data_IF_351147909279
#
_entry.id   IF_351147909279
#
_cell.length_a   1.000
_cell.length_b   1.000
_cell.length_c   1.000
_cell.angle_alpha   90.00
_cell.angle_beta   90.00
_cell.angle_gamma   90.00
#
_symmetry.space_group_name_H-M   'P 1'
#
loop_
_entity.id
_entity.type
_entity.pdbx_description
1 polymer ?
#
# COMPACT_ATOMS: atom_id res chain seq x y z
N UNK A 1 35.24 -65.59 -29.34
CA UNK A 1 36.36 -66.42 -28.17
C UNK A 1 36.91 -64.71 -27.97
N UNK A 2 37.42 -64.82 -26.46
CA UNK A 2 37.77 -63.39 -25.87
C UNK A 2 37.02 -63.38 -24.40
N UNK A 3 37.72 -64.33 -23.71
CA UNK A 3 37.34 -64.29 -21.64
C UNK A 3 38.51 -63.36 -21.60
N UNK A 4 38.45 -61.74 -21.16
CA UNK A 4 39.48 -61.04 -20.33
C UNK A 4 39.70 -61.80 -19.00
N UNK A 5 40.59 -61.91 -18.06
CA UNK A 5 40.98 -62.57 -17.25
C UNK A 5 40.35 -61.31 -16.09
N UNK A 6 39.84 -61.74 -15.06
CA UNK A 6 39.16 -60.72 -13.90
C UNK A 6 40.72 -60.44 -13.21
N UNK A 7 41.02 -59.50 -12.98
CA UNK A 7 41.92 -58.80 -11.93
C UNK A 7 41.30 -58.90 -10.50
N UNK A 8 42.46 -60.43 -9.85
CA UNK A 8 41.62 -60.60 -8.03
C UNK A 8 42.31 -59.48 -7.45
N UNK A 9 43.13 -58.31 -7.47
CA UNK A 9 43.57 -56.80 -6.88
C UNK A 9 42.42 -56.21 -6.00
N UNK A 10 41.03 -56.53 -6.14
CA UNK A 10 40.33 -55.48 -5.48
C UNK A 10 39.37 -55.67 -4.10
N UNK A 11 39.76 -56.58 -3.21
CA UNK A 11 38.80 -57.44 -2.68
C UNK A 11 39.41 -56.57 -0.80
N UNK A 12 40.65 -56.12 -1.05
CA UNK A 12 41.18 -55.77 0.52
C UNK A 12 41.44 -54.39 1.05
N UNK A 13 41.04 -53.47 0.19
CA UNK A 13 40.84 -51.74 1.07
C UNK A 13 39.11 -51.25 0.63
N UNK A 14 38.09 -51.86 1.61
CA UNK A 14 37.40 -51.83 2.28
C UNK A 14 36.79 -51.14 3.15
N UNK A 15 37.38 -51.69 4.41
CA UNK A 15 37.29 -51.68 5.58
C UNK A 15 37.83 -49.98 6.06
N UNK A 16 38.63 -49.65 5.63
CA UNK A 16 39.55 -48.62 6.02
C UNK A 16 39.00 -47.49 5.93
N UNK A 17 39.04 -47.22 4.17
CA UNK A 17 38.18 -46.09 3.50
C UNK A 17 36.93 -45.95 4.30
N UNK A 18 35.69 -47.09 4.35
CA UNK A 18 34.61 -46.78 4.69
C UNK A 18 34.83 -45.99 6.59
N UNK A 19 35.38 -46.19 7.27
CA UNK A 19 35.60 -46.54 8.59
C UNK A 19 36.10 -44.61 8.66
N UNK A 20 37.40 -44.21 7.29
CA UNK A 20 37.65 -42.94 7.34
C UNK A 20 36.41 -41.73 6.98
N UNK A 21 35.46 -42.76 5.97
CA UNK A 21 34.46 -42.10 5.37
C UNK A 21 33.12 -41.55 6.34
N UNK A 22 33.26 -43.09 7.07
CA UNK A 22 31.90 -42.79 8.89
C UNK A 22 32.52 -41.24 9.22
N UNK A 23 33.82 -41.42 9.64
CA UNK A 23 34.20 -40.47 10.78
C UNK A 23 34.29 -38.95 9.90
N UNK A 24 34.42 -38.84 8.70
CA UNK A 24 34.52 -37.40 7.87
C UNK A 24 32.89 -36.92 8.46
N UNK A 25 32.02 -38.00 7.78
CA UNK A 25 30.28 -37.73 7.75
C UNK A 25 29.93 -37.40 9.62
N UNK A 26 30.36 -38.06 10.27
CA UNK A 26 29.97 -37.61 11.69
C UNK A 26 30.83 -36.25 12.20
N UNK A 27 32.16 -35.59 11.58
CA UNK A 27 32.41 -34.71 11.73
C UNK A 27 31.34 -33.39 11.08
N UNK A 28 31.39 -33.58 10.13
CA UNK A 28 30.63 -32.96 9.27
C UNK A 28 29.19 -32.72 10.12
N UNK A 29 28.54 -33.75 10.51
CA UNK A 29 26.94 -33.89 10.88
C UNK A 29 27.26 -33.09 12.57
N UNK A 30 28.36 -33.15 13.46
CA UNK A 30 28.78 -32.47 14.57
C UNK A 30 28.85 -31.07 14.31
N UNK A 31 29.56 -30.73 13.15
CA UNK A 31 29.71 -29.27 12.93
C UNK A 31 28.46 -28.90 12.30
N UNK A 32 27.50 -28.92 11.99
CA UNK A 32 26.56 -29.00 10.71
C UNK A 32 25.74 -28.43 12.03
N UNK A 33 25.57 -29.71 12.76
CA UNK A 33 24.63 -28.94 14.59
C UNK A 33 24.83 -28.19 15.59
N UNK A 34 26.27 -27.71 15.72
CA UNK A 34 26.92 -26.77 16.40
C UNK A 34 26.83 -25.89 15.96
N UNK A 35 26.70 -25.38 14.46
CA UNK A 35 26.42 -24.17 13.46
C UNK A 35 24.65 -23.72 13.32
N UNK A 36 23.77 -25.01 14.02
CA UNK A 36 22.31 -25.08 13.77
C UNK A 36 21.81 -24.48 15.33
N UNK A 37 22.55 -25.41 16.66
CA UNK A 37 22.75 -24.32 17.69
C UNK A 37 22.93 -22.84 17.70
N UNK A 38 24.05 -22.44 17.40
CA UNK A 38 24.47 -21.34 17.45
C UNK A 38 24.04 -20.67 16.66
N UNK A 39 23.00 -20.83 15.17
CA UNK A 39 22.06 -19.97 14.63
C UNK A 39 21.28 -19.77 15.11
N UNK A 40 20.29 -20.67 15.99
CA UNK A 40 19.28 -20.84 16.90
C UNK A 40 19.69 -20.05 18.15
N UNK A 41 20.56 -20.35 18.72
CA UNK A 41 20.85 -19.48 19.87
C UNK A 41 20.95 -17.50 19.70
N UNK A 42 21.16 -17.44 18.31
CA UNK A 42 21.42 -15.64 18.06
C UNK A 42 20.08 -15.30 17.51
N UNK A 43 19.75 -16.61 16.94
CA UNK A 43 17.91 -15.59 16.41
C UNK A 43 16.78 -15.81 17.40
N UNK A 44 16.79 -16.75 18.52
CA UNK A 44 15.98 -16.79 20.19
C UNK A 44 16.34 -15.26 20.39
N UNK A 45 18.10 -15.23 20.55
CA UNK A 45 18.60 -13.75 21.29
C UNK A 45 18.09 -12.24 20.07
N UNK A 46 17.95 -12.44 19.45
CA UNK A 46 17.15 -11.68 17.83
C UNK A 46 15.80 -11.47 18.39
N UNK A 47 15.00 -12.68 18.55
CA UNK A 47 13.77 -12.46 18.85
C UNK A 47 13.56 -12.06 20.09
N UNK A 48 14.07 -12.39 20.96
CA UNK A 48 14.20 -11.88 22.89
C UNK A 48 14.56 -10.27 22.75
N UNK A 49 15.26 -9.47 22.25
CA UNK A 49 15.87 -8.10 21.81
C UNK A 49 14.55 -7.30 21.16
N UNK A 50 14.23 -8.06 20.29
CA UNK A 50 12.99 -7.17 19.49
C UNK A 50 11.60 -7.13 20.75
N UNK A 51 11.46 -8.06 21.01
CA UNK A 51 10.45 -8.08 21.71
C UNK A 51 10.16 -7.05 23.18
N UNK A 52 12.18 -6.98 23.73
CA UNK A 52 12.17 -6.28 24.92
C UNK A 52 12.25 -4.62 24.23
N UNK A 53 13.09 -4.53 22.82
CA UNK A 53 12.39 -2.86 22.56
C UNK A 53 10.99 -2.59 22.27
N UNK A 54 10.35 -3.56 22.03
CA UNK A 54 8.81 -3.57 21.59
C UNK A 54 8.25 -2.60 23.32
N UNK A 55 8.35 -3.81 24.32
CA UNK A 55 8.00 -3.26 25.74
C UNK A 55 9.09 -2.30 26.12
N UNK A 56 9.73 -1.47 25.74
CA UNK A 56 10.32 -0.59 25.80
C UNK A 56 10.17 0.77 25.57
N UNK A 57 9.68 0.60 24.47
CA UNK A 57 8.73 1.77 23.33
C UNK A 57 7.41 1.67 24.37
N UNK A 58 6.90 1.05 24.60
CA UNK A 58 5.00 0.97 25.37
C UNK A 58 5.50 0.91 27.02
N UNK A 59 6.23 1.23 27.62
CA UNK A 59 7.14 1.74 28.98
C UNK A 59 7.35 2.99 28.71
N UNK A 60 7.85 3.57 28.00
CA UNK A 60 8.62 4.78 27.76
C UNK A 60 7.20 5.65 27.09
N UNK A 61 6.58 4.91 26.26
CA UNK A 61 4.84 5.89 26.37
C UNK A 61 3.93 6.01 27.30
N UNK A 62 3.90 4.89 28.40
CA UNK A 62 3.21 4.93 29.42
C UNK A 62 4.14 5.50 30.97
N UNK A 63 5.36 6.02 30.56
CA UNK A 63 5.81 6.46 31.67
C UNK A 63 6.31 6.24 32.71
N UNK A 64 6.19 4.57 32.64
CA UNK A 64 6.57 3.39 33.78
C UNK A 64 8.15 3.81 34.48
N UNK A 65 9.00 4.47 34.93
CA UNK A 65 10.00 5.09 34.87
C UNK A 65 10.39 3.95 35.54
N UNK A 66 9.87 2.59 36.52
CA UNK A 66 10.63 1.84 36.95
C UNK A 66 10.83 0.46 35.95
N UNK A 67 9.99 0.22 35.40
CA UNK A 67 9.53 -0.28 34.01
C UNK A 67 10.88 -0.57 33.11
N UNK A 68 11.02 0.47 32.61
CA UNK A 68 11.93 1.43 31.53
C UNK A 68 13.62 1.40 32.29
N UNK A 69 13.44 1.77 33.11
CA UNK A 69 14.85 1.34 34.02
C UNK A 69 15.38 -0.43 33.93
N UNK A 70 14.26 -0.84 34.13
CA UNK A 70 14.40 -2.51 34.18
C UNK A 70 14.74 -3.01 32.66
N UNK A 71 14.14 -2.68 31.98
CA UNK A 71 14.18 -3.34 30.28
C UNK A 71 15.41 -2.88 30.11
N UNK A 72 15.94 -1.39 30.30
CA UNK A 72 17.36 -0.98 29.87
C UNK A 72 18.25 -1.48 30.30
N UNK A 73 18.23 -2.31 31.43
CA UNK A 73 19.23 -2.65 32.34
C UNK A 73 19.26 -4.14 31.48
N UNK A 74 18.01 -4.97 30.80
CA UNK A 74 18.19 -6.01 30.63
C UNK A 74 18.52 -6.16 29.41
N UNK A 75 18.43 -5.03 28.73
CA UNK A 75 18.70 -5.09 26.90
C UNK A 75 20.53 -4.82 26.77
N UNK A 76 21.11 -3.73 28.03
CA UNK A 76 22.28 -3.86 28.07
C UNK A 76 23.30 -5.38 28.34
N UNK A 77 22.49 -5.67 29.00
CA UNK A 77 23.17 -7.17 29.03
C UNK A 77 23.41 -7.96 28.04
N UNK A 78 22.40 -8.04 27.20
CA UNK A 78 22.29 -9.05 25.74
C UNK A 78 22.80 -7.96 24.70
N UNK A 79 22.56 -7.04 24.63
CA UNK A 79 23.89 -6.00 23.62
C UNK A 79 24.04 -4.75 23.90
N UNK A 80 24.64 -4.45 24.23
CA UNK A 80 25.18 -2.61 25.24
C UNK A 80 25.19 -1.17 23.92
N UNK A 81 25.41 -2.00 22.77
CA UNK A 81 25.80 -1.45 21.71
C UNK A 81 24.77 -1.04 20.75
N UNK A 82 23.40 -1.59 20.86
CA UNK A 82 22.34 -1.30 20.39
C UNK A 82 21.61 -0.11 19.97
N UNK A 83 21.40 0.21 18.58
CA UNK A 83 21.03 1.69 18.19
C UNK A 83 19.75 2.05 18.48
N UNK A 84 18.94 1.63 18.85
CA UNK A 84 17.38 1.78 19.41
C UNK A 84 17.86 2.04 20.82
N UNK A 85 18.41 1.28 21.61
CA UNK A 85 18.51 1.38 23.13
C UNK A 85 19.05 3.05 23.43
N UNK A 86 19.94 3.63 22.38
CA UNK A 86 20.20 5.02 22.89
C UNK A 86 19.56 6.15 22.49
N UNK A 87 18.50 5.75 21.62
CA UNK A 87 17.37 6.61 21.26
C UNK A 87 16.27 6.53 22.14
N UNK A 88 15.71 5.40 22.47
CA UNK A 88 14.74 5.69 23.54
C UNK A 88 15.07 5.81 24.93
N UNK A 89 16.05 5.47 24.98
CA UNK A 89 16.49 5.41 26.70
C UNK A 89 17.08 7.46 26.61
N UNK A 90 17.50 8.09 25.58
CA UNK A 90 17.15 9.80 25.70
C UNK A 90 15.92 10.36 25.45
N UNK A 91 14.93 9.54 24.93
CA UNK A 91 13.68 9.75 24.85
C UNK A 91 13.20 9.82 26.24
N UNK A 92 13.12 8.59 27.55
CA UNK A 92 12.82 8.55 28.12
C UNK A 92 13.25 9.59 29.13
N UNK A 93 14.55 10.19 29.30
CA UNK A 93 15.50 11.42 30.17
C UNK A 93 14.72 12.61 30.15
N UNK A 94 14.16 12.96 28.28
CA UNK A 94 13.56 13.90 28.14
C UNK A 94 12.47 13.84 29.00
N UNK A 95 10.96 12.86 28.92
CA UNK A 95 10.22 12.49 29.21
C UNK A 95 10.13 13.07 30.65
N UNK A 96 11.87 12.78 31.64
CA UNK A 96 11.65 13.16 33.29
C UNK A 96 12.25 14.45 33.01
N UNK A 97 12.62 15.60 32.18
CA UNK A 97 12.89 16.77 31.89
C UNK A 97 14.75 16.63 32.56
N UNK A 98 15.04 15.81 32.12
CA UNK A 98 16.78 15.41 32.23
C UNK A 98 17.46 15.21 31.36
N UNK A 99 17.65 16.83 30.59
CA UNK A 99 18.23 16.90 29.28
C UNK A 99 19.77 16.54 29.35
N UNK A 100 20.62 16.84 30.77
CA UNK A 100 21.60 16.65 30.75
C UNK A 100 22.07 14.56 30.37
N UNK A 101 21.23 14.26 31.09
CA UNK A 101 20.89 12.85 31.08
C UNK A 101 20.82 12.24 29.16
N UNK A 102 19.84 12.73 28.82
CA UNK A 102 19.19 12.44 27.23
C UNK A 102 20.79 12.49 26.45
N UNK A 103 21.47 13.64 26.59
CA UNK A 103 22.88 14.41 25.84
C UNK A 103 23.80 13.21 25.92
N UNK A 104 24.60 12.90 27.33
CA UNK A 104 24.97 11.60 27.76
C UNK A 104 24.39 10.44 26.85
N UNK A 105 23.59 9.79 26.79
CA UNK A 105 23.05 9.03 25.76
C UNK A 105 22.95 9.02 24.46
N UNK A 106 23.03 10.07 23.46
CA UNK A 106 23.12 10.23 22.52
C UNK A 106 24.87 10.64 22.05
N UNK A 107 25.66 11.12 22.85
CA UNK A 107 26.75 11.15 22.99
C UNK A 107 27.75 10.10 23.08
N UNK A 108 27.12 8.89 23.84
CA UNK A 108 27.44 7.30 24.48
C UNK A 108 26.95 6.62 23.00
N UNK A 109 26.63 7.02 21.87
CA UNK A 109 26.10 6.27 20.73
C UNK A 109 27.11 6.18 19.76
N UNK A 110 27.56 4.51 19.49
CA UNK A 110 29.25 4.73 18.73
C UNK A 110 28.48 5.22 17.30
N UNK A 111 27.41 4.60 16.72
CA UNK A 111 26.94 5.29 15.37
C UNK A 111 25.59 5.81 15.51
N UNK A 112 25.52 7.03 15.54
CA UNK A 112 23.86 7.25 16.16
C UNK A 112 23.25 7.39 14.41
N UNK A 113 22.29 6.82 14.57
CA UNK A 113 21.26 6.52 12.90
C UNK A 113 20.56 8.25 13.07
N UNK A 114 20.27 8.50 12.04
CA UNK A 114 19.17 9.81 11.36
C UNK A 114 19.21 10.39 12.58
N UNK A 115 17.84 9.74 13.37
CA UNK A 115 16.87 9.90 15.02
C UNK A 115 17.24 10.13 15.73
N UNK A 116 18.71 9.44 16.10
CA UNK A 116 19.51 9.87 16.88
C UNK A 116 20.08 11.27 16.82
N UNK A 117 20.61 11.55 15.60
CA UNK A 117 21.11 12.55 15.32
C UNK A 117 20.39 14.00 15.49
N UNK A 118 19.17 13.77 14.64
CA UNK A 118 17.99 14.85 14.81
C UNK A 118 17.53 14.99 16.43
N UNK A 119 17.46 13.86 17.35
CA UNK A 119 17.08 14.07 18.69
C UNK A 119 18.15 15.13 19.11
N UNK A 120 19.25 14.47 19.15
CA UNK A 120 20.42 15.61 19.85
C UNK A 120 20.66 16.90 19.58
N UNK A 121 20.24 16.92 17.90
CA UNK A 121 19.85 18.42 17.79
C UNK A 121 19.57 19.89 17.95
N UNK A 122 17.70 18.81 18.63
CA UNK A 122 16.98 19.26 19.01
C UNK A 122 16.80 19.62 20.16
N UNK A 123 17.79 18.58 21.14
CA UNK A 123 18.00 18.92 22.57
C UNK A 123 19.14 20.16 22.46
N UNK A 124 20.35 20.27 21.26
CA UNK A 124 21.13 21.48 21.34
C UNK A 124 20.30 22.95 21.59
N UNK A 125 19.30 22.87 20.39
CA UNK A 125 18.09 23.83 20.30
C UNK A 125 17.59 24.11 21.55
N UNK A 126 17.52 22.95 22.49
CA UNK A 126 16.66 23.62 23.73
C UNK A 126 17.61 23.61 25.10
N UNK A 127 18.93 23.32 25.05
CA UNK A 127 19.34 23.70 26.05
C UNK A 127 20.26 25.18 26.01
N UNK A 128 20.01 25.76 24.47
CA UNK A 128 20.27 27.36 24.21
C UNK A 128 21.43 27.34 23.14
N UNK A 129 21.83 26.17 22.61
CA UNK A 129 22.97 26.16 21.37
C UNK A 129 22.40 26.20 20.06
N UNK A 130 21.51 26.84 19.79
CA UNK A 130 20.86 27.23 18.78
C UNK A 130 22.12 27.09 17.18
N UNK A 131 22.67 28.22 17.74
CA UNK A 131 23.68 28.07 16.71
C UNK A 131 24.82 26.77 16.51
N UNK A 132 25.51 26.24 17.44
CA UNK A 132 25.23 24.77 17.05
C UNK A 132 24.76 24.28 16.17
N UNK A 133 23.43 23.78 16.96
CA UNK A 133 22.34 22.80 15.98
C UNK A 133 22.42 23.30 14.43
N UNK A 134 21.77 24.66 14.48
CA UNK A 134 22.02 25.20 12.87
C UNK A 134 22.98 25.05 12.00
N UNK A 135 24.18 25.15 12.36
CA UNK A 135 25.37 24.76 11.66
C UNK A 135 25.90 23.36 11.73
N UNK A 136 25.17 22.02 12.44
CA UNK A 136 25.73 20.79 12.32
C UNK A 136 24.23 20.85 11.48
N UNK A 137 22.79 21.25 11.48
CA UNK A 137 22.09 20.67 10.47
C UNK A 137 22.56 21.63 8.97
N UNK A 138 22.76 22.33 8.78
CA UNK A 138 22.84 22.88 7.85
C UNK A 138 24.65 22.36 7.06
N UNK A 139 25.29 21.52 7.69
CA UNK A 139 26.16 21.12 7.01
C UNK A 139 25.77 19.61 6.88
N UNK A 140 24.68 19.02 7.88
CA UNK A 140 24.06 17.68 7.70
C UNK A 140 23.21 17.86 5.96
N UNK A 141 22.57 19.04 5.99
CA UNK A 141 21.22 19.03 4.72
C UNK A 141 22.49 19.38 3.60
N UNK A 142 23.63 19.60 3.49
CA UNK A 142 24.48 19.44 2.10
C UNK A 142 24.99 18.49 1.15
N UNK A 143 24.76 17.10 2.68
CA UNK A 143 24.08 15.98 2.03
C UNK A 143 23.30 15.19 1.09
N UNK A 144 23.78 14.69 0.46
CA UNK A 144 22.64 14.11 -0.73
C UNK A 144 21.65 13.56 0.41
N UNK A 145 21.88 12.71 1.05
CA UNK A 145 21.68 11.49 2.33
C UNK A 145 20.65 12.04 3.20
N UNK A 146 20.59 13.56 3.25
CA UNK A 146 19.95 14.20 4.40
C UNK A 146 18.38 13.97 4.98
N UNK A 147 17.87 13.46 5.50
CA UNK A 147 16.08 13.27 5.93
C UNK A 147 15.98 14.56 5.62
N UNK A 148 14.46 14.60 4.89
CA UNK A 148 14.00 15.41 5.14
C UNK A 148 13.24 16.30 6.31
N UNK A 149 13.20 15.19 7.09
CA UNK A 149 13.07 16.29 8.63
C UNK A 149 14.23 17.23 9.14
N UNK A 150 15.44 16.75 8.78
CA UNK A 150 16.78 17.24 8.84
C UNK A 150 16.12 18.79 8.24
N UNK A 151 16.00 18.90 6.78
CA UNK A 151 15.91 20.50 6.13
C UNK A 151 14.76 21.01 6.56
N UNK A 152 13.39 20.28 7.43
CA UNK A 152 12.66 21.05 8.01
C UNK A 152 12.93 21.35 9.46
N UNK A 153 14.26 20.80 10.01
CA UNK A 153 14.29 21.10 11.40
C UNK A 153 15.12 22.49 11.13
N UNK A 154 16.41 22.55 9.94
CA UNK A 154 16.63 23.83 9.91
C UNK A 154 16.11 24.90 9.24
N UNK A 155 14.92 24.76 8.90
CA UNK A 155 14.34 25.99 7.89
C UNK A 155 13.81 26.06 8.93
N UNK A 156 12.91 25.26 10.26
CA UNK A 156 12.35 26.32 11.70
C UNK A 156 13.53 27.35 12.37
N UNK A 157 14.64 26.73 11.99
CA UNK A 157 15.52 27.18 12.90
C UNK A 157 16.29 28.79 12.41
N UNK A 158 16.22 28.70 11.00
CA UNK A 158 16.19 29.63 10.17
C UNK A 158 15.30 31.13 10.22
N UNK A 159 13.94 30.08 10.65
CA UNK A 159 13.34 31.22 11.17
C UNK A 159 13.20 31.96 12.51
N UNK A 160 13.62 31.22 13.03
CA UNK A 160 13.88 31.28 14.47
C UNK A 160 14.62 32.11 14.59
N UNK A 161 16.32 32.17 14.03
CA UNK A 161 17.26 33.18 14.23
C UNK A 161 17.41 34.40 13.81
N UNK A 162 16.73 34.46 12.44
CA UNK A 162 16.34 35.95 11.91
C UNK A 162 17.87 35.85 10.85
N UNK A 163 17.87 34.92 10.79
CA UNK A 163 19.28 34.44 9.97
C UNK A 163 18.92 34.44 8.57
N UNK A 164 19.70 34.92 7.74
CA UNK A 164 19.40 34.81 5.94
C UNK A 164 19.31 33.31 5.88
N UNK A 165 18.17 33.04 5.27
CA UNK A 165 17.86 32.11 4.76
C UNK A 165 18.99 30.94 4.49
N UNK A 166 19.41 30.24 4.75
CA UNK A 166 20.59 29.33 4.16
C UNK A 166 19.69 27.81 2.90
N UNK A 167 18.97 27.97 3.25
CA UNK A 167 17.45 26.83 2.74
C UNK A 167 16.88 27.44 1.28
N UNK A 168 17.32 28.18 0.25
CA UNK A 168 16.66 29.03 -0.61
C UNK A 168 15.95 27.65 -1.97
N UNK A 169 16.51 26.23 -1.39
CA UNK A 169 15.89 25.34 -1.71
C UNK A 169 14.53 24.48 -1.04
N UNK A 170 13.01 24.62 -2.10
CA UNK A 170 12.01 23.72 -1.55
C UNK A 170 12.46 22.71 -0.86
N UNK A 171 12.22 22.10 0.34
CA UNK A 171 12.78 20.66 1.10
C UNK A 171 11.97 19.60 0.34
N UNK A 172 10.82 20.03 -0.36
CA UNK A 172 9.64 19.34 -0.96
C UNK A 172 10.35 18.84 -2.61
N UNK A 173 11.11 19.65 -2.96
CA UNK A 173 11.72 19.02 -4.59
C UNK A 173 12.97 18.79 -4.47
N UNK A 174 13.84 18.31 -3.30
CA UNK A 174 15.27 17.81 -3.31
C UNK A 174 15.35 16.63 -3.22
N UNK A 175 14.54 16.22 -1.74
CA UNK A 175 14.63 14.38 -1.64
C UNK A 175 13.43 13.50 -2.21
N UNK A 176 12.96 13.71 -2.74
CA UNK A 176 11.55 12.84 -3.64
C UNK A 176 11.26 12.13 -2.97
N UNK A 177 11.41 11.87 -1.42
CA UNK A 177 11.35 11.35 -0.50
C UNK A 177 9.55 11.82 0.73
N UNK A 178 8.79 11.05 0.06
CA UNK A 178 7.36 11.70 0.50
C UNK A 178 7.52 11.09 1.76
N UNK A 179 7.49 11.99 2.61
CA UNK A 179 7.22 12.04 4.85
C UNK A 179 6.15 13.11 4.65
N UNK A 180 5.06 12.76 5.43
CA UNK A 180 3.90 13.58 5.98
C UNK A 180 4.69 14.73 6.85
N UNK A 181 5.51 14.16 7.82
CA UNK A 181 6.12 14.93 8.73
C UNK A 181 6.68 16.39 8.43
N UNK A 182 7.19 15.95 7.41
CA UNK A 182 8.44 17.13 6.48
C UNK A 182 7.33 18.45 6.00
N UNK A 183 6.18 17.45 5.05
CA UNK A 183 5.24 18.67 4.48
C UNK A 183 4.40 19.33 5.39
N UNK A 184 3.97 18.39 6.62
CA UNK A 184 3.73 19.06 7.62
C UNK A 184 4.37 20.43 8.56
N UNK A 185 5.47 20.19 8.40
CA UNK A 185 6.41 21.03 9.35
C UNK A 185 6.36 22.85 8.35
N UNK A 186 6.70 22.01 6.86
CA UNK A 186 6.86 23.02 5.87
C UNK A 186 5.56 23.84 5.64
N UNK A 187 4.08 23.43 5.50
CA UNK A 187 3.04 24.16 6.08
C UNK A 187 2.43 24.84 7.28
N UNK A 188 3.34 24.03 8.74
CA UNK A 188 3.16 25.27 9.60
C UNK A 188 3.95 25.99 9.36
N UNK A 189 5.12 26.51 8.91
CA UNK A 189 5.87 27.46 8.35
C UNK A 189 5.53 28.39 7.43
N UNK A 190 4.69 28.16 6.61
CA UNK A 190 4.21 29.06 5.69
C UNK A 190 3.16 29.51 6.30
N UNK A 191 2.58 29.25 7.53
CA UNK A 191 1.52 29.45 8.19
C UNK A 191 2.18 30.58 9.51
N UNK A 192 2.81 30.37 9.43
CA UNK A 192 3.75 31.34 11.04
C UNK A 192 4.16 32.23 9.96
N UNK A 193 4.32 32.83 8.58
CA UNK A 193 5.24 33.32 8.07
C UNK A 193 3.81 34.23 7.22
N UNK A 194 3.16 33.94 8.14
CA UNK A 194 1.55 34.51 7.65
C UNK A 194 1.44 34.51 5.83
N UNK A 195 1.87 33.43 4.83
CA UNK A 195 1.60 32.91 3.66
C UNK A 195 0.94 31.85 3.89
N UNK A 196 -0.51 32.08 3.57
CA UNK A 196 -1.60 31.48 3.51
C UNK A 196 -1.71 30.78 2.48
N UNK A 197 -1.15 31.33 1.22
CA UNK A 197 -1.60 30.20 -0.08
C UNK A 197 -0.61 29.33 -0.08
N UNK A 198 0.91 29.60 0.04
CA UNK A 198 1.83 28.71 0.19
C UNK A 198 0.78 27.65 0.97
N UNK A 199 0.48 27.74 2.13
CA UNK A 199 0.53 26.89 3.51
C UNK A 199 -0.59 26.18 2.85
N UNK A 200 -1.67 26.13 2.04
CA UNK A 200 -3.03 26.11 1.45
C UNK A 200 -2.52 24.99 0.46
N UNK A 201 -1.24 25.28 -0.52
CA UNK A 201 -1.01 24.69 -1.71
C UNK A 201 -0.34 23.70 -1.17
N UNK A 202 0.16 23.66 -0.06
CA UNK A 202 1.79 22.30 0.48
C UNK A 202 0.30 21.02 1.28
N UNK A 203 -0.45 21.88 1.80
CA UNK A 203 -1.37 21.06 2.65
C UNK A 203 -2.60 20.13 1.40
N UNK A 204 -2.90 21.06 0.75
CA UNK A 204 -3.80 20.72 -0.67
C UNK A 204 -2.85 19.31 -1.30
N UNK A 205 -1.22 19.11 -1.43
CA UNK A 205 -0.23 18.29 -1.59
C UNK A 205 -0.70 16.55 -1.04
N UNK A 206 -0.12 17.58 0.13
CA UNK A 206 -0.42 16.54 1.29
C UNK A 206 -1.48 15.92 1.31
N UNK A 207 -3.00 16.29 1.43
CA UNK A 207 -4.54 15.82 1.70
C UNK A 207 -4.53 15.02 0.35
N UNK A 208 -4.12 15.34 -0.96
CA UNK A 208 -3.92 14.68 -2.33
C UNK A 208 -3.25 13.45 -2.27
N UNK A 209 -2.03 12.92 -1.37
CA UNK A 209 -1.30 12.41 -1.22
C UNK A 209 -0.81 11.23 -0.10
N UNK A 210 -2.15 11.43 0.77
CA UNK A 210 -1.87 11.31 2.10
C UNK A 210 -3.76 11.27 3.51
N UNK A 211 -4.32 11.50 1.82
CA UNK A 211 -5.80 11.45 2.17
C UNK A 211 -6.36 10.33 3.42
N UNK A 212 -6.34 9.35 3.84
CA UNK A 212 -6.58 8.49 4.50
C UNK A 212 -5.85 9.00 5.94
N UNK A 213 -4.93 9.94 6.04
CA UNK A 213 -4.54 10.24 7.21
C UNK A 213 -5.60 11.63 8.31
N UNK A 214 -5.60 11.20 9.51
CA UNK A 214 -7.09 11.54 9.87
C UNK A 214 -6.54 13.29 10.42
N UNK A 215 -5.07 13.10 10.56
CA UNK A 215 -4.28 14.11 11.20
C UNK A 215 -4.12 15.64 10.31
N UNK A 216 -4.15 15.67 8.65
CA UNK A 216 -3.96 16.01 7.77
C UNK A 216 -5.73 16.13 7.18
N UNK A 217 -6.74 15.74 7.77
CA UNK A 217 -7.88 15.91 7.62
C UNK A 217 -8.44 17.69 8.93
N UNK A 218 -7.65 16.91 9.57
CA UNK A 218 -8.07 18.07 10.86
C UNK A 218 -7.33 19.43 10.36
N UNK A 219 -6.31 19.44 9.81
CA UNK A 219 -5.19 20.67 8.77
C UNK A 219 -6.11 21.13 8.01
N UNK A 220 -6.62 20.20 7.20
CA UNK A 220 -7.57 20.96 6.15
C UNK A 220 -8.64 22.02 7.07
N UNK A 221 -8.85 21.25 7.56
CA UNK A 221 -10.75 22.24 9.08
C UNK A 221 -10.32 23.19 9.72
N UNK A 222 -9.24 23.23 9.80
CA UNK A 222 -8.55 23.96 10.92
C UNK A 222 -8.18 25.49 9.81
N UNK A 223 -7.44 25.56 8.54
CA UNK A 223 -6.96 26.01 7.51
C UNK A 223 -8.31 27.06 7.26
N UNK A 224 -9.78 26.30 7.22
CA UNK A 224 -10.91 26.92 6.55
C UNK A 224 -10.48 26.56 5.06
N UNK A 225 -10.00 25.82 4.41
CA UNK A 225 -9.88 24.79 3.46
C UNK A 225 -10.93 24.26 3.80
N UNK A 226 -12.22 24.71 3.22
CA UNK A 226 -13.54 24.02 3.32
C UNK A 226 -13.53 22.74 2.10
N UNK A 227 -13.77 21.69 2.26
CA UNK A 227 -13.80 20.62 1.92
C UNK A 227 -14.69 20.88 0.32
N UNK A 228 -15.65 21.79 0.06
CA UNK A 228 -16.15 22.80 -1.04
C UNK A 228 -15.14 22.98 -2.07
N UNK A 229 -13.29 22.73 -2.04
CA UNK A 229 -12.29 22.74 -3.06
C UNK A 229 -12.36 21.47 -3.63
N UNK A 230 -13.46 20.81 -3.29
CA UNK A 230 -13.86 19.04 -4.13
C UNK A 230 -14.70 19.62 -4.95
N UNK A 231 -15.39 20.54 -4.67
CA UNK A 231 -16.72 21.74 -5.78
C UNK A 231 -15.99 22.33 -6.68
N UNK A 232 -14.65 22.41 -7.04
CA UNK A 232 -14.67 23.37 -7.96
C UNK A 232 -14.86 23.13 -9.55
N UNK A 233 -15.36 23.69 -10.06
CA UNK A 233 -15.78 23.21 -11.17
C UNK A 233 -14.58 22.85 -12.41
N UNK A 234 -14.61 21.40 -12.66
CA UNK A 234 -13.43 20.58 -13.57
C UNK A 234 -13.99 21.22 -14.66
N UNK A 235 -12.40 22.15 -14.91
CA UNK A 235 -12.14 22.89 -15.98
C UNK A 235 -12.36 22.07 -16.98
N UNK A 236 -12.70 22.75 -17.88
CA UNK A 236 -12.71 22.11 -19.67
C UNK A 236 -11.35 21.64 -20.03
N UNK A 237 -10.39 22.47 -19.87
CA UNK A 237 -8.70 22.06 -19.98
C UNK A 237 -8.30 20.76 -19.28
N UNK A 238 -8.60 20.84 -17.71
CA UNK A 238 -8.04 19.88 -17.38
C UNK A 238 -8.85 18.53 -18.11
N UNK A 239 -9.99 18.49 -18.41
CA UNK A 239 -10.70 17.24 -19.02
C UNK A 239 -9.87 17.01 -20.53
N UNK A 240 -9.73 18.25 -21.16
CA UNK A 240 -8.99 17.96 -22.13
C UNK A 240 -7.78 17.30 -22.37
N UNK A 241 -6.99 17.90 -21.17
CA UNK A 241 -5.13 16.93 -20.49
C UNK A 241 -5.60 16.02 -20.39
N UNK A 242 -6.26 15.50 -19.74
CA UNK A 242 -6.20 13.65 -19.28
C UNK A 242 -7.26 13.13 -20.26
N UNK A 243 -7.75 14.31 -21.41
CA UNK A 243 -7.96 13.18 -22.73
C UNK A 243 -6.91 13.03 -23.20
N UNK A 244 -6.27 14.05 -23.68
CA UNK A 244 -4.94 13.75 -24.64
C UNK A 244 -4.23 12.89 -23.77
N UNK A 245 -3.21 12.41 -22.68
CA UNK A 245 -2.69 12.15 -21.85
C UNK A 245 -3.30 9.94 -22.41
N UNK A 246 -4.31 10.20 -21.76
CA UNK A 246 -5.46 9.02 -22.18
C UNK A 246 -5.44 8.51 -23.35
N UNK A 247 -4.94 9.16 -24.32
CA UNK A 247 -4.95 9.01 -25.97
C UNK A 247 -3.90 8.28 -26.29
N UNK A 248 -2.58 8.69 -25.73
CA UNK A 248 -1.22 8.48 -25.84
C UNK A 248 -1.25 6.96 -24.80
N UNK A 249 -1.89 6.53 -23.90
CA UNK A 249 -1.58 5.52 -23.04
C UNK A 249 -2.81 4.90 -22.68
N UNK A 250 -3.85 4.30 -23.60
CA UNK A 250 -4.90 3.57 -23.64
C UNK A 250 -4.62 2.41 -22.41
N UNK A 251 -3.80 1.94 -22.18
CA UNK A 251 -3.51 0.85 -21.27
C UNK A 251 -3.81 0.98 -19.79
N UNK A 252 -3.48 2.39 -19.43
CA UNK A 252 -3.67 3.28 -18.08
C UNK A 252 -4.94 3.11 -17.60
N UNK A 253 -6.02 3.19 -18.67
CA UNK A 253 -7.68 3.45 -18.41
C UNK A 253 -8.13 2.29 -17.32
N UNK A 254 -7.30 1.26 -17.95
CA UNK A 254 -7.69 -0.27 -16.73
C UNK A 254 -7.54 0.04 -15.32
N UNK A 255 -5.97 0.78 -15.34
CA UNK A 255 -5.52 0.35 -13.99
C UNK A 255 -5.75 2.21 -13.59
N UNK A 256 -7.05 2.89 -13.77
CA UNK A 256 -7.26 3.89 -13.04
C UNK A 256 -8.72 3.51 -12.48
N UNK A 257 -9.08 3.08 -13.30
CA UNK A 257 -10.52 2.15 -13.03
C UNK A 257 -10.56 1.35 -12.08
N UNK A 258 -9.67 0.45 -12.23
CA UNK A 258 -9.22 -0.48 -11.33
C UNK A 258 -9.23 0.18 -9.86
N UNK A 259 -7.82 1.44 -9.80
CA UNK A 259 -7.83 1.76 -8.60
C UNK A 259 -8.96 2.54 -7.89
N UNK A 260 -9.96 3.02 -8.86
CA UNK A 260 -11.44 4.13 -8.16
C UNK A 260 -12.46 2.52 -7.27
N UNK A 261 -12.43 1.77 -7.77
CA UNK A 261 -13.21 0.17 -7.51
C UNK A 261 -12.22 -0.42 -6.15
N UNK A 262 -10.96 0.12 -5.75
CA UNK A 262 -10.07 0.03 -4.44
C UNK A 262 -10.66 1.31 -3.19
N UNK A 263 -10.28 2.29 -4.06
CA UNK A 263 -10.68 3.34 -3.23
C UNK A 263 -11.31 4.53 -3.74
N UNK A 264 -12.86 4.19 -4.36
CA UNK A 264 -13.68 5.39 -4.94
C UNK A 264 -13.62 6.80 -4.82
N UNK A 265 -13.08 7.77 -5.22
CA UNK A 265 -13.41 9.24 -5.54
C UNK A 265 -14.07 9.74 -6.28
N UNK A 266 -15.38 10.45 -5.83
CA UNK A 266 -16.47 10.80 -6.84
C UNK A 266 -15.75 11.95 -7.44
N UNK A 267 -15.01 12.86 -7.73
CA UNK A 267 -14.66 13.86 -8.07
C UNK A 267 -13.86 13.26 -9.49
N UNK A 268 -13.11 12.36 -9.05
CA UNK A 268 -12.19 11.67 -10.03
C UNK A 268 -12.83 11.02 -10.99
N UNK A 269 -13.81 9.93 -10.21
CA UNK A 269 -14.65 9.36 -11.36
C UNK A 269 -15.32 9.90 -12.33
N UNK A 270 -15.80 11.15 -11.72
CA UNK A 270 -15.92 11.97 -12.66
C UNK A 270 -15.32 12.65 -13.96
N UNK A 271 -14.35 13.13 -13.24
CA UNK A 271 -13.01 13.76 -14.37
C UNK A 271 -12.83 12.60 -15.15
N UNK A 272 -12.88 11.31 -14.77
CA UNK A 272 -12.99 10.02 -15.59
C UNK A 272 -13.55 9.88 -16.52
N UNK A 273 -14.69 9.50 -16.26
CA UNK A 273 -16.34 9.58 -16.89
C UNK A 273 -15.82 10.58 -18.42
N UNK A 274 -15.77 12.01 -18.00
CA UNK A 274 -15.93 13.41 -19.11
C UNK A 274 -14.54 13.34 -20.15
N UNK A 275 -13.20 12.80 -19.09
CA UNK A 275 -13.09 12.53 -20.34
C UNK A 275 -12.35 11.35 -21.12
N UNK A 276 -12.87 10.06 -21.03
CA UNK A 276 -13.22 8.96 -21.74
C UNK A 276 -14.21 9.06 -22.70
N UNK A 277 -14.95 9.79 -22.09
CA UNK A 277 -16.74 10.45 -23.09
C UNK A 277 -16.27 10.83 -24.52
N UNK A 278 -15.51 12.01 -23.85
CA UNK A 278 -14.52 12.90 -25.08
C UNK A 278 -13.61 11.80 -26.10
N UNK A 279 -13.08 11.31 -25.49
CA UNK A 279 -11.99 10.41 -26.37
C UNK A 279 -12.52 8.92 -26.83
N UNK A 280 -13.64 8.40 -26.62
CA UNK A 280 -14.37 6.77 -27.04
C UNK A 280 -14.42 6.75 -28.76
N UNK A 281 -14.83 7.83 -29.29
CA UNK A 281 -15.02 8.01 -30.77
C UNK A 281 -13.59 7.64 -31.68
N UNK A 282 -12.73 8.38 -30.53
CA UNK A 282 -11.26 8.49 -31.22
C UNK A 282 -10.30 7.39 -31.42
N UNK A 283 -10.63 6.31 -29.89
CA UNK A 283 -9.48 5.63 -29.49
C UNK A 283 -9.72 4.37 -30.88
N UNK A 284 -8.91 3.26 -31.40
CA UNK A 284 -8.63 2.72 -32.68
C UNK A 284 -9.50 1.38 -31.73
N UNK A 285 -9.31 1.53 -30.76
CA UNK A 285 -10.14 0.38 -29.96
C UNK A 285 -10.85 0.72 -28.87
N UNK A 286 -12.39 0.70 -29.47
CA UNK A 286 -13.12 1.66 -27.99
C UNK A 286 -13.38 0.59 -26.86
N UNK A 287 -13.46 -0.97 -27.52
CA UNK A 287 -13.99 -1.42 -26.46
C UNK A 287 -13.90 -1.36 -24.77
N UNK A 288 -12.84 -1.51 -24.72
CA UNK A 288 -12.29 -1.33 -23.80
C UNK A 288 -12.25 -0.03 -22.71
N UNK A 289 -12.31 0.84 -23.37
CA UNK A 289 -13.18 2.48 -22.74
C UNK A 289 -14.32 2.27 -22.74
N UNK A 290 -14.78 1.73 -23.43
CA UNK A 290 -16.82 2.05 -23.40
C UNK A 290 -16.83 0.58 -21.74
N UNK A 291 -16.13 -0.41 -21.63
CA UNK A 291 -16.41 -1.17 -20.44
C UNK A 291 -15.97 -0.03 -19.17
N UNK A 292 -14.74 0.70 -19.70
CA UNK A 292 -14.21 1.46 -18.51
C UNK A 292 -15.44 2.64 -17.92
N UNK A 293 -16.16 3.65 -19.04
CA UNK A 293 -17.40 3.81 -18.92
C UNK A 293 -18.36 3.44 -18.12
N UNK A 294 -18.86 2.00 -18.72
CA UNK A 294 -19.14 1.80 -17.78
C UNK A 294 -19.38 1.03 -16.33
N UNK A 295 -18.22 0.76 -16.21
CA UNK A 295 -18.04 0.45 -15.07
C UNK A 295 -17.73 1.83 -13.94
N UNK A 296 -17.41 2.95 -14.58
CA UNK A 296 -17.47 4.23 -13.94
C UNK A 296 -18.88 4.74 -13.39
N UNK A 297 -19.37 4.43 -14.19
CA UNK A 297 -21.25 4.90 -14.64
C UNK A 297 -21.72 4.60 -13.43
N UNK A 298 -21.41 2.72 -13.22
CA UNK A 298 -22.18 2.26 -11.95
C UNK A 298 -21.42 2.62 -10.73
N UNK A 299 -20.23 2.78 -10.47
CA UNK A 299 -19.59 3.87 -9.66
C UNK A 299 -20.13 5.03 -8.73
N UNK A 300 -20.54 5.73 -9.78
CA UNK A 300 -21.03 6.95 -9.80
C UNK A 300 -22.77 7.06 -9.49
N UNK A 301 -23.16 5.86 -9.47
CA UNK A 301 -24.36 5.57 -9.05
C UNK A 301 -25.54 6.51 -10.31
N UNK A 302 -25.07 5.79 -11.60
CA UNK A 302 -25.50 6.35 -12.94
C UNK A 302 -26.45 5.48 -13.68
N UNK A 303 -27.07 4.24 -13.07
CA UNK A 303 -26.99 3.37 -13.92
C UNK A 303 -27.96 3.23 -15.47
N UNK A 304 -28.99 4.53 -15.51
CA UNK A 304 -28.91 4.78 -17.08
C UNK A 304 -27.81 4.97 -18.05
N UNK A 305 -26.97 5.69 -17.44
CA UNK A 305 -25.42 5.74 -18.64
C UNK A 305 -25.05 4.63 -18.20
N UNK A 306 -24.83 4.21 -16.86
CA UNK A 306 -23.58 3.08 -17.14
C UNK A 306 -24.75 1.69 -18.50
N UNK A 307 -25.98 1.41 -18.16
CA UNK A 307 -26.70 0.71 -19.15
C UNK A 307 -26.43 0.97 -20.81
N UNK A 308 -26.43 2.62 -21.08
CA UNK A 308 -26.14 3.16 -22.52
C UNK A 308 -24.69 2.23 -23.08
N UNK A 309 -23.65 2.76 -22.24
CA UNK A 309 -22.32 1.93 -22.57
C UNK A 309 -21.88 0.85 -22.54
N UNK A 310 -23.00 -0.01 -21.19
CA UNK A 310 -22.61 -1.74 -21.72
C UNK A 310 -23.81 -1.85 -22.76
N UNK A 311 -24.98 -1.50 -23.09
CA UNK A 311 -25.69 -2.00 -24.51
C UNK A 311 -24.09 -1.32 -25.60
N UNK A 312 -23.86 -0.34 -25.84
CA UNK A 312 -22.86 0.31 -26.96
C UNK A 312 -21.76 -1.15 -26.69
N UNK A 313 -21.37 -1.83 -26.08
CA UNK A 313 -20.52 -2.00 -25.72
C UNK A 313 -20.53 -3.91 -25.93
N UNK A 314 -21.81 -4.32 -25.50
CA UNK A 314 -22.72 -5.64 -26.29
C UNK A 314 -22.94 -5.09 -28.02
N UNK A 315 -22.94 -4.45 -28.31
CA UNK A 315 -23.00 -3.99 -30.17
C UNK A 315 -21.71 -4.14 -30.41
N UNK A 316 -20.85 -4.14 -29.70
CA UNK A 316 -19.10 -4.33 -29.94
C UNK A 316 -18.66 -5.69 -29.74
N UNK A 317 -18.83 -6.24 -28.99
CA UNK A 317 -18.47 -7.82 -28.16
C UNK A 317 -19.99 -8.43 -27.97
N UNK A 318 -20.62 -8.98 -28.39
CA UNK A 318 -22.18 -9.45 -27.86
C UNK A 318 -21.99 -10.46 -27.24
N UNK A 319 -20.70 -11.14 -27.04
CA UNK A 319 -20.70 -12.37 -26.25
C UNK A 319 -19.30 -12.21 -24.75
N UNK A 320 -19.28 -10.45 -24.23
CA UNK A 320 -18.52 -10.18 -23.31
C UNK A 320 -19.11 -10.26 -22.36
N UNK A 321 -18.27 -11.06 -21.22
CA UNK A 321 -18.78 -11.64 -20.23
C UNK A 321 -18.96 -10.30 -19.00
N UNK A 322 -17.62 -9.40 -18.92
CA UNK A 322 -17.81 -8.34 -17.98
C UNK A 322 -19.13 -7.60 -18.12
N UNK A 323 -19.73 -6.89 -19.43
CA UNK A 323 -20.76 -6.60 -19.70
C UNK A 323 -22.11 -6.99 -19.70
N UNK A 324 -21.69 -8.28 -19.48
CA UNK A 324 -23.27 -9.14 -19.68
C UNK A 324 -23.77 -9.00 -17.82
N UNK A 325 -22.17 -9.29 -17.06
CA UNK A 325 -22.58 -9.67 -15.82
C UNK A 325 -22.47 -8.03 -14.93
N UNK A 326 -22.74 -6.67 -15.90
CA UNK A 326 -22.39 -5.21 -15.50
C UNK A 326 -23.86 -5.16 -15.50
N UNK A 327 -24.62 -5.63 -16.56
CA UNK A 327 -26.02 -5.57 -17.41
C UNK A 327 -27.17 -5.88 -16.76
N UNK A 328 -26.54 -7.47 -15.79
CA UNK A 328 -27.36 -7.60 -14.56
C UNK A 328 -27.19 -7.17 -13.07
N UNK A 329 -26.23 -6.93 -12.97
CA UNK A 329 -25.97 -5.78 -11.73
C UNK A 329 -26.74 -4.28 -12.37
N UNK A 330 -26.91 -4.10 -12.80
CA UNK A 330 -27.52 -2.55 -13.43
C UNK A 330 -29.25 -2.82 -13.30
N UNK A 331 -29.64 -3.79 -14.20
CA UNK A 331 -31.13 -4.21 -14.11
C UNK A 331 -31.77 -4.12 -13.06
N UNK A 332 -31.17 -4.92 -11.73
CA UNK A 332 -31.55 -5.27 -10.74
C UNK A 332 -31.71 -3.93 -9.79
N UNK A 333 -31.49 -2.43 -10.15
CA UNK A 333 -31.26 -1.48 -9.79
C UNK A 333 -32.71 -0.31 -9.94
N UNK A 334 -33.60 -1.02 -11.53
CA UNK A 334 -34.04 -0.56 -12.31
C UNK A 334 -35.21 -1.36 -12.99
N UNK A 335 -35.57 -2.70 -12.45
CA UNK A 335 -36.29 -3.47 -13.24
C UNK A 335 -37.54 -3.37 -12.06
N UNK A 336 -38.12 -2.56 -11.53
CA UNK A 336 -39.17 -2.60 -10.24
C UNK A 336 -40.39 -2.43 -11.34
N UNK A 337 -40.17 -2.03 -12.49
CA UNK A 337 -41.61 -1.64 -13.47
C UNK A 337 -41.30 -2.56 -14.83
N UNK A 338 -41.85 -3.39 -14.96
CA UNK A 338 -42.80 -4.17 -16.54
C UNK A 338 -41.72 -4.10 -17.06
N UNK A 339 -40.53 -4.48 -18.04
CA UNK A 339 -39.33 -4.40 -18.90
C UNK A 339 -39.22 -6.05 -19.08
N UNK A 340 -39.24 -6.46 -20.27
CA UNK A 340 -38.42 -7.89 -20.56
C UNK A 340 -37.07 -7.94 -20.37
N UNK A 341 -36.95 -9.12 -19.34
CA UNK A 341 -35.73 -9.28 -19.00
C UNK A 341 -34.58 -9.52 -19.77
N UNK A 342 -33.85 -8.20 -20.26
CA UNK A 342 -32.97 -8.14 -21.09
C UNK A 342 -31.49 -8.83 -20.81
N UNK A 343 -31.47 -8.80 -19.86
CA UNK A 343 -29.96 -8.94 -19.02
C UNK A 343 -30.13 -10.85 -18.76
N UNK A 344 -31.33 -11.40 -18.91
CA UNK A 344 -31.43 -12.88 -18.70
C UNK A 344 -31.31 -13.42 -20.46
N UNK A 345 -31.83 -12.50 -21.02
CA UNK A 345 -31.72 -12.91 -22.77
C UNK A 345 -29.89 -13.04 -23.00
N UNK A 346 -29.35 -11.65 -22.48
CA UNK A 346 -27.81 -11.65 -22.87
C UNK A 346 -27.03 -12.02 -21.89
N UNK A 347 -27.48 -13.11 -20.84
CA UNK A 347 -26.46 -13.87 -19.88
C UNK A 347 -26.88 -15.28 -20.52
N UNK A 348 -27.79 -15.62 -21.25
CA UNK A 348 -28.21 -17.29 -21.72
C UNK A 348 -27.62 -17.03 -22.64
N UNK A 349 -27.02 -16.23 -23.70
CA UNK A 349 -26.81 -15.88 -25.05
C UNK A 349 -24.94 -16.35 -24.65
N UNK A 350 -24.61 -15.27 -23.54
CA UNK A 350 -23.30 -15.54 -23.33
C UNK A 350 -22.82 -16.96 -22.64
N UNK A 351 -23.45 -17.57 -22.17
CA UNK A 351 -23.12 -18.70 -21.18
C UNK A 351 -23.94 -20.16 -22.38
N UNK A 352 -24.14 -20.06 -23.34
CA UNK A 352 -24.37 -21.11 -24.26
C UNK A 352 -23.39 -20.37 -25.43
N UNK A 353 -22.55 -19.71 -25.07
CA UNK A 353 -21.46 -19.29 -26.48
C UNK A 353 -20.14 -19.55 -25.89
N UNK A 354 -20.57 -19.35 -24.52
CA UNK A 354 -18.84 -19.54 -23.74
C UNK A 354 -19.56 -20.51 -22.39
N UNK A 355 -19.46 -21.49 -22.54
CA UNK A 355 -19.64 -22.46 -21.60
C UNK A 355 -18.73 -22.28 -20.16
N UNK A 356 -17.42 -21.93 -20.84
CA UNK A 356 -16.02 -21.90 -19.73
C UNK A 356 -16.36 -20.58 -18.70
N UNK A 357 -17.47 -19.81 -18.82
CA UNK A 357 -17.56 -18.83 -18.39
C UNK A 357 -18.29 -18.93 -16.54
N UNK A 358 -18.26 -19.84 -15.92
CA UNK A 358 -18.61 -19.83 -14.89
C UNK A 358 -19.66 -18.99 -13.67
N UNK A 359 -18.97 -17.65 -13.82
CA UNK A 359 -20.17 -16.42 -13.73
C UNK A 359 -21.03 -16.08 -14.41
N UNK A 360 -20.89 -16.27 -15.24
CA UNK A 360 -21.89 -15.77 -16.27
C UNK A 360 -23.32 -16.61 -16.35
N UNK A 361 -22.53 -18.04 -15.98
CA UNK A 361 -23.72 -19.01 -16.22
C UNK A 361 -23.98 -19.39 -14.78
N UNK A 362 -23.43 -18.91 -13.71
CA UNK A 362 -24.17 -18.71 -12.37
C UNK A 362 -25.40 -17.33 -12.46
N UNK A 363 -24.92 -16.31 -12.64
CA UNK A 363 -25.34 -15.15 -12.76
C UNK A 363 -27.16 -15.51 -13.77
N UNK A 364 -27.12 -16.11 -14.57
CA UNK A 364 -28.17 -16.61 -16.06
C UNK A 364 -29.06 -17.20 -14.68
N UNK A 365 -28.72 -18.45 -14.17
CA UNK A 365 -29.48 -19.26 -13.02
C UNK A 365 -30.14 -18.42 -12.21
N UNK A 366 -29.25 -17.86 -11.55
CA UNK A 366 -29.43 -16.62 -10.17
C UNK A 366 -31.05 -15.66 -10.58
N UNK A 367 -30.65 -15.45 -11.96
CA UNK A 367 -31.54 -14.13 -12.58
C UNK A 367 -33.27 -15.07 -12.82
N UNK A 368 -32.94 -16.29 -13.37
CA UNK A 368 -34.20 -17.37 -13.21
C UNK A 368 -35.06 -17.83 -12.39
N UNK A 369 -34.34 -17.60 -11.69
CA UNK A 369 -35.19 -17.88 -9.85
C UNK A 369 -35.73 -16.52 -9.39
N UNK A 370 -34.73 -15.18 -10.00
CA UNK A 370 -35.41 -13.94 -9.05
C UNK A 370 -36.06 -13.78 -10.24
N UNK A 371 -36.52 -14.44 -11.18
CA UNK A 371 -37.60 -13.63 -12.29
C UNK A 371 -39.30 -14.78 -12.09
N UNK A 372 -39.13 -15.35 -10.67
CA UNK A 372 -39.64 -16.41 -10.76
C UNK A 372 -39.27 -18.34 -11.59
N UNK A 373 -38.79 -18.03 -12.75
CA UNK A 373 -38.93 -19.55 -13.34
C UNK A 373 -38.14 -20.07 -12.24
N UNK A 374 -37.75 -20.60 -11.20
CA UNK A 374 -37.64 -21.99 -10.32
C UNK A 374 -37.47 -23.11 -11.01
N UNK A 375 -38.37 -23.32 -11.90
CA UNK A 375 -37.55 -25.18 -12.40
C UNK A 375 -36.74 -24.93 -13.23
N UNK A 376 -36.95 -23.73 -14.29
CA UNK A 376 -36.06 -23.53 -15.36
C UNK A 376 -34.34 -23.67 -14.71
N UNK A 377 -34.37 -22.76 -13.59
CA UNK A 377 -33.23 -22.86 -12.83
C UNK A 377 -32.55 -24.24 -12.52
N UNK A 378 -33.62 -24.38 -11.81
CA UNK A 378 -33.08 -25.88 -11.07
C UNK A 378 -32.44 -26.77 -11.90
N UNK A 379 -32.99 -26.89 -13.45
CA UNK A 379 -33.05 -27.68 -14.60
C UNK A 379 -31.50 -27.10 -14.75
N UNK A 380 -31.27 -26.22 -14.71
CA UNK A 380 -29.87 -25.44 -15.86
C UNK A 380 -29.04 -25.82 -14.68
N UNK A 381 -29.49 -25.73 -13.59
CA UNK A 381 -27.93 -25.72 -12.51
C UNK A 381 -27.68 -26.92 -12.09
N UNK A 382 -29.03 -27.95 -12.23
CA UNK A 382 -28.53 -29.84 -12.45
C UNK A 382 -27.94 -29.89 -13.28
N UNK A 383 -28.12 -29.51 -14.43
CA UNK A 383 -27.23 -29.50 -15.89
C UNK A 383 -26.11 -29.04 -15.85
N UNK A 384 -26.22 -28.06 -15.37
CA UNK A 384 -24.24 -27.15 -15.40
C UNK A 384 -23.65 -28.36 -14.29
N UNK A 385 -24.39 -28.84 -12.93
CA UNK A 385 -23.50 -29.63 -12.39
C UNK A 385 -22.91 -30.98 -12.36
N UNK A 386 -23.72 -31.53 -13.16
CA UNK A 386 -23.51 -32.94 -13.99
C UNK A 386 -22.04 -32.54 -15.27
N UNK A 387 -22.60 -31.21 -16.08
CA UNK A 387 -21.54 -31.21 -17.05
C UNK A 387 -19.80 -30.79 -16.12
N UNK A 388 -19.94 -30.28 -15.53
CA UNK A 388 -18.76 -30.16 -14.66
C UNK A 388 -18.91 -30.09 -13.14
N UNK A 389 -18.72 -31.24 -12.56
CA UNK A 389 -18.71 -31.95 -11.38
C UNK A 389 -17.57 -31.50 -10.45
N UNK A 390 -16.65 -31.10 -10.71
CA UNK A 390 -15.41 -30.71 -10.23
C UNK A 390 -15.59 -28.64 -10.00
N UNK A 391 -16.35 -28.40 -10.43
CA UNK A 391 -16.59 -26.63 -10.48
C UNK A 391 -17.66 -26.52 -9.07
N UNK A 392 -16.64 -26.23 -7.95
CA UNK A 392 -17.55 -26.17 -6.56
C UNK A 392 -18.84 -24.74 -6.62
N UNK A 393 -18.55 -24.20 -7.19
CA UNK A 393 -19.41 -23.00 -7.95
C UNK A 393 -21.16 -23.83 -8.18
N UNK A 394 -20.48 -24.35 -9.22
CA UNK A 394 -21.98 -25.17 -9.95
C UNK A 394 -23.07 -26.14 -8.62
N UNK A 395 -21.94 -26.86 -7.87
CA UNK A 395 -22.87 -27.68 -6.76
C UNK A 395 -23.25 -26.39 -5.66
N UNK A 396 -22.50 -25.24 -5.34
CA UNK A 396 -23.32 -24.35 -4.27
C UNK A 396 -24.49 -23.79 -5.30
N UNK A 397 -25.15 -23.36 -6.18
CA UNK A 397 -25.54 -22.78 -7.06
C UNK A 397 -26.70 -24.08 -6.85
N UNK A 398 -26.38 -25.54 -7.13
CA UNK A 398 -27.45 -26.47 -7.19
C UNK A 398 -27.98 -26.71 -5.63
N UNK A 399 -27.39 -26.48 -4.38
CA UNK A 399 -27.93 -26.52 -3.34
C UNK A 399 -28.35 -25.02 -2.66
N UNK A 400 -28.50 -24.40 -3.20
CA UNK A 400 -29.14 -22.79 -3.02
C UNK A 400 -30.45 -22.74 -3.59
N UNK A 401 -30.82 -23.61 -4.75
CA UNK A 401 -31.99 -23.97 -4.99
C UNK A 401 -32.60 -24.73 -5.04
N UNK A 402 -31.66 -25.80 -4.08
CA UNK A 402 -32.64 -26.66 -3.55
C UNK A 402 -33.05 -26.43 -1.76
N UNK A 403 -32.54 -25.97 -1.26
CA UNK A 403 -32.96 -25.08 0.12
C UNK A 403 -33.88 -24.72 -0.31
#
# INVERSE_FOLDING_TARGET
>A
MGRTPADPSHRRRGPIRRWLDARRHSRRAAQQSRRQRQTAHHDARRAELRDLLADLVDAVDSTEAARVAALIRRIIRIDPHHPRLFGLAARWAIHRNNLAQAVRWLDAHPHPTDDTRLLALLLQCRTGDKALAHLQLSDWCRSPDAPATAHALLATLDDQTDLAPTSQADPATRTGAVHAPAWQAHALQCVARDDLDAAKSQIGLLAHRFSADPSINAWLKSLELDQTAHDQPVSVAIVDELAGQLLDRTHVIGVLVRAQRHQPQPAQIDLLRRALRRLVDDLPEPLPAVEALAELSIMAADPDEARRWIERGLAISPYSAKLALMLNQVSDAAEAESRPNVALSVLRRCADAHPSYPDVRRAMILRCRDAGLNQIALQEARRWADQAPDLHTAQQVLRELAA
#
